data_IF_002961168197
#
_entry.id   IF_002961168197
#
_cell.length_a   1.000
_cell.length_b   1.000
_cell.length_c   1.000
_cell.angle_alpha   90.00
_cell.angle_beta   90.00
_cell.angle_gamma   90.00
#
_symmetry.space_group_name_H-M   'P 1'
#
loop_
_entity.id
_entity.type
_entity.pdbx_description
1 polymer ?
#
# COMPACT_ATOMS: atom_id res chain seq x y z
N UNK A 1 34.00 -15.27 20.90
CA UNK A 1 35.01 -16.10 20.04
C UNK A 1 35.06 -14.71 18.63
N UNK A 2 36.13 -14.85 18.39
CA UNK A 2 36.41 -13.28 17.59
C UNK A 2 35.64 -13.18 15.79
N UNK A 3 34.84 -12.76 15.66
CA UNK A 3 34.14 -12.93 14.64
C UNK A 3 35.07 -12.38 13.17
N UNK A 4 36.31 -11.99 13.68
CA UNK A 4 37.17 -11.22 12.57
C UNK A 4 37.98 -12.59 12.50
N UNK A 5 38.37 -13.55 13.22
CA UNK A 5 38.95 -14.20 13.59
C UNK A 5 38.88 -15.35 12.57
N UNK A 6 37.76 -15.85 12.66
CA UNK A 6 36.41 -16.91 12.20
C UNK A 6 36.22 -16.35 10.68
N UNK A 7 36.49 -15.21 10.22
CA UNK A 7 36.05 -14.51 8.97
C UNK A 7 37.14 -14.39 8.21
N UNK A 8 38.32 -13.90 8.56
CA UNK A 8 39.93 -14.04 8.14
C UNK A 8 40.01 -15.64 7.53
N UNK A 9 39.45 -16.85 8.49
CA UNK A 9 39.83 -18.29 8.46
C UNK A 9 38.68 -18.53 7.23
N UNK A 10 37.51 -18.21 7.19
CA UNK A 10 37.36 -18.53 6.21
C UNK A 10 36.99 -17.91 4.55
N UNK A 11 37.64 -16.63 4.30
CA UNK A 11 38.36 -16.29 3.43
C UNK A 11 39.38 -16.59 3.00
N UNK A 12 40.45 -17.08 3.90
CA UNK A 12 41.54 -18.01 3.88
C UNK A 12 41.55 -19.06 2.81
N UNK A 13 40.37 -20.03 3.56
CA UNK A 13 40.07 -21.35 3.06
C UNK A 13 39.44 -21.05 1.67
N UNK A 14 38.67 -20.43 1.11
CA UNK A 14 38.01 -19.86 -0.23
C UNK A 14 38.51 -20.25 -1.21
N UNK A 15 39.90 -19.27 -0.85
CA UNK A 15 40.71 -19.10 -1.23
C UNK A 15 42.31 -19.74 -1.87
N UNK A 16 42.26 -20.88 -0.68
CA UNK A 16 43.07 -22.06 -0.88
C UNK A 16 44.29 -21.58 -0.65
N UNK A 17 44.26 -20.61 0.34
CA UNK A 17 45.55 -20.21 0.97
C UNK A 17 46.00 -21.10 1.98
N UNK A 18 47.26 -21.30 2.57
CA UNK A 18 48.01 -21.70 3.43
C UNK A 18 48.02 -21.03 4.44
N UNK A 19 48.41 -20.89 6.24
CA UNK A 19 48.12 -20.15 6.95
C UNK A 19 49.74 -19.16 6.66
N UNK A 20 51.31 -19.76 5.86
CA UNK A 20 52.10 -19.28 6.05
C UNK A 20 51.84 -18.54 4.49
N UNK A 21 51.28 -19.20 3.72
CA UNK A 21 50.98 -17.63 2.48
C UNK A 21 50.23 -16.67 2.91
N UNK A 22 49.26 -16.83 3.43
CA UNK A 22 48.35 -15.68 3.86
C UNK A 22 49.51 -14.54 5.22
N UNK A 23 50.03 -14.97 6.13
CA UNK A 23 51.08 -14.42 6.81
C UNK A 23 52.27 -13.91 6.07
N UNK A 24 52.45 -14.24 4.86
CA UNK A 24 53.64 -13.72 4.25
C UNK A 24 54.95 -13.31 5.04
N UNK A 25 55.51 -11.91 4.55
CA UNK A 25 56.89 -11.99 4.68
C UNK A 25 56.21 -10.61 5.76
N UNK A 26 55.38 -10.57 6.61
CA UNK A 26 54.80 -9.63 7.32
C UNK A 26 54.55 -10.30 8.70
N UNK A 27 54.47 -11.01 8.89
CA UNK A 27 53.99 -11.97 10.33
C UNK A 27 53.94 -13.75 10.41
N UNK A 28 54.29 -14.09 11.35
CA UNK A 28 54.77 -15.17 11.43
C UNK A 28 53.31 -16.77 11.08
N UNK A 29 53.16 -17.55 10.64
CA UNK A 29 52.39 -18.70 10.84
C UNK A 29 51.32 -18.84 12.14
N UNK A 30 52.40 -18.52 13.32
CA UNK A 30 51.87 -18.72 14.58
C UNK A 30 51.09 -17.51 14.86
N UNK A 31 51.50 -16.80 14.62
CA UNK A 31 50.82 -15.20 14.65
C UNK A 31 49.40 -15.16 13.91
N UNK A 32 49.67 -15.90 13.08
CA UNK A 32 48.32 -15.48 11.98
C UNK A 32 47.21 -17.06 12.28
N UNK A 33 47.52 -17.75 12.47
CA UNK A 33 46.85 -19.14 13.84
C UNK A 33 46.23 -18.43 15.05
N UNK A 34 47.18 -17.68 15.81
CA UNK A 34 46.35 -16.46 16.68
C UNK A 34 45.40 -15.93 16.72
N UNK A 35 45.43 -15.14 15.18
CA UNK A 35 44.56 -14.24 14.72
C UNK A 35 43.53 -14.92 14.16
N UNK A 36 43.68 -15.64 13.42
CA UNK A 36 42.30 -16.54 13.01
C UNK A 36 41.86 -17.53 14.57
N UNK A 37 41.96 -17.89 15.47
CA UNK A 37 41.26 -18.34 16.67
C UNK A 37 40.92 -17.72 17.33
N UNK A 38 40.80 -16.43 17.26
CA UNK A 38 40.60 -15.11 18.27
C UNK A 38 41.78 -15.18 19.58
N UNK A 39 42.52 -15.37 19.68
CA UNK A 39 43.94 -15.55 20.65
C UNK A 39 44.97 -14.45 20.49
N UNK A 40 44.84 -13.27 19.03
CA UNK A 40 45.47 -12.54 19.08
C UNK A 40 44.82 -11.20 18.05
N UNK A 41 44.78 -10.02 18.76
CA UNK A 41 44.36 -8.86 17.67
C UNK A 41 45.02 -8.21 17.06
N UNK A 42 45.14 -8.36 15.58
CA UNK A 42 45.98 -7.74 14.71
C UNK A 42 45.81 -6.07 14.36
N UNK A 43 46.87 -5.66 14.51
CA UNK A 43 47.28 -4.49 14.17
C UNK A 43 46.52 -4.12 12.55
N UNK A 44 46.35 -1.98 12.69
CA UNK A 44 45.54 -1.84 11.54
C UNK A 44 46.67 -2.38 9.87
N UNK A 45 48.02 -2.06 10.31
CA UNK A 45 48.82 -2.47 9.47
C UNK A 45 48.86 -4.24 8.80
N UNK A 46 48.76 -4.84 9.64
CA UNK A 46 48.32 -6.31 9.91
C UNK A 46 47.33 -6.79 9.07
N UNK A 47 45.95 -5.92 9.73
CA UNK A 47 44.48 -6.15 8.84
C UNK A 47 44.66 -5.70 7.55
N UNK A 48 45.56 -4.89 6.85
CA UNK A 48 45.97 -4.50 5.94
C UNK A 48 46.81 -5.61 4.99
N UNK A 49 47.29 -5.67 5.31
CA UNK A 49 48.44 -6.60 4.76
C UNK A 49 47.52 -8.01 4.42
N UNK A 50 46.85 -8.38 5.66
CA UNK A 50 45.74 -9.60 5.20
C UNK A 50 44.71 -9.14 4.68
N UNK A 51 44.50 -7.85 4.20
CA UNK A 51 43.51 -7.60 3.25
C UNK A 51 43.96 -8.19 1.72
N UNK A 52 45.04 -7.01 1.46
CA UNK A 52 45.93 -7.30 0.78
C UNK A 52 45.98 -8.69 0.03
N UNK A 53 46.14 -9.64 0.86
CA UNK A 53 46.10 -11.26 0.82
C UNK A 53 45.70 -11.77 0.31
N UNK A 54 44.07 -11.84 0.56
CA UNK A 54 42.94 -11.79 0.17
C UNK A 54 42.22 -11.17 -0.71
N UNK A 55 43.05 -10.10 -1.19
CA UNK A 55 42.17 -9.59 -2.25
C UNK A 55 40.92 -8.66 -1.69
N UNK A 56 40.56 -8.48 -0.77
CA UNK A 56 39.31 -7.99 -0.13
C UNK A 56 39.57 -6.39 0.51
N UNK A 57 38.99 -5.68 0.89
CA UNK A 57 39.36 -4.19 1.72
C UNK A 57 39.02 -4.31 2.66
N UNK A 58 39.83 -4.19 3.86
CA UNK A 58 39.90 -3.78 5.21
C UNK A 58 38.38 -4.03 6.03
N UNK A 59 37.98 -3.01 5.42
CA UNK A 59 36.39 -2.98 5.75
C UNK A 59 35.47 -4.37 5.86
N UNK A 60 36.25 -5.35 4.33
CA UNK A 60 35.19 -6.71 4.73
C UNK A 60 36.07 -7.66 6.08
N UNK A 61 36.79 -7.45 6.20
CA UNK A 61 37.72 -8.15 7.11
C UNK A 61 36.91 -7.93 8.21
N UNK A 62 36.39 -6.33 8.67
CA UNK A 62 36.23 -5.72 10.15
C UNK A 62 35.08 -6.37 10.33
N UNK A 63 34.05 -6.21 9.13
CA UNK A 63 32.53 -6.16 9.33
C UNK A 63 31.81 -5.46 8.87
N UNK A 64 32.42 -4.58 8.58
CA UNK A 64 31.83 -2.96 7.75
C UNK A 64 31.55 -3.42 5.92
N UNK A 65 31.99 -4.06 5.46
CA UNK A 65 31.97 -4.12 4.12
C UNK A 65 30.57 -5.01 4.22
N UNK A 66 30.06 -5.95 4.42
CA UNK A 66 28.74 -6.54 4.64
C UNK A 66 27.81 -5.44 5.01
N UNK A 67 28.21 -4.89 6.07
CA UNK A 67 27.00 -3.79 6.68
C UNK A 67 27.06 -2.88 6.02
N UNK A 68 27.70 -1.59 5.16
CA UNK A 68 27.74 -0.78 4.31
C UNK A 68 27.11 -1.65 2.67
N UNK A 69 27.50 -2.99 2.54
CA UNK A 69 26.99 -3.68 1.39
C UNK A 69 24.84 -3.85 1.54
N UNK A 70 24.82 -4.32 2.51
CA UNK A 70 23.38 -4.14 3.12
C UNK A 70 22.61 -2.99 3.12
N UNK A 71 23.14 -1.94 3.32
CA UNK A 71 22.52 -0.38 3.55
C UNK A 71 22.52 -0.31 2.36
N UNK A 72 23.39 -0.03 1.15
CA UNK A 72 23.39 0.44 0.01
C UNK A 72 22.10 -0.51 -1.08
N UNK A 73 22.28 -2.11 -0.68
CA UNK A 73 21.13 -2.60 -1.26
C UNK A 73 19.60 -2.13 -0.91
N UNK A 74 19.84 -2.21 0.58
CA UNK A 74 17.49 -1.94 0.91
C UNK A 74 18.01 -0.03 0.58
N UNK A 75 18.79 1.15 0.57
CA UNK A 75 18.67 2.22 -0.01
C UNK A 75 18.10 2.02 -1.71
N UNK A 76 18.39 1.04 -2.33
CA UNK A 76 18.16 1.02 -3.87
C UNK A 76 16.90 0.15 -3.69
N UNK A 77 16.67 -0.56 -2.63
CA UNK A 77 14.91 -1.75 -2.99
C UNK A 77 14.45 -0.67 -2.52
N UNK A 78 14.34 0.45 -0.83
CA UNK A 78 13.34 1.55 -1.02
C UNK A 78 12.97 3.02 -2.42
N UNK A 79 14.52 3.26 -2.87
CA UNK A 79 14.20 3.69 -4.25
C UNK A 79 13.16 3.28 -4.81
N UNK A 80 13.24 1.76 -5.22
CA UNK A 80 12.17 0.84 -6.22
C UNK A 80 10.88 0.91 -5.67
N UNK A 81 10.76 0.43 -4.39
CA UNK A 81 9.27 0.77 -3.69
C UNK A 81 8.49 2.07 -3.36
N UNK A 82 9.46 3.19 -3.15
CA UNK A 82 8.68 4.34 -2.78
C UNK A 82 8.30 4.79 -4.10
N UNK A 83 8.21 4.43 -5.58
CA UNK A 83 8.16 5.00 -6.78
C UNK A 83 6.93 4.99 -6.96
N UNK A 84 5.89 5.84 -7.66
CA UNK A 84 4.35 5.84 -7.75
C UNK A 84 4.08 4.40 -8.47
N UNK A 85 2.44 4.44 -7.78
CA UNK A 85 1.74 3.61 -8.20
C UNK A 85 1.23 2.90 -9.85
N UNK A 86 2.10 4.12 -10.57
CA UNK A 86 1.92 3.40 -12.60
C UNK A 86 2.64 2.73 -12.54
N UNK A 87 3.94 2.25 -11.68
CA UNK A 87 5.20 1.36 -12.18
C UNK A 87 5.40 0.33 -11.08
N UNK A 88 3.86 -0.23 -10.51
CA UNK A 88 3.94 -1.15 -8.89
C UNK A 88 4.37 -2.21 -9.62
N UNK A 89 3.90 -3.27 -10.99
CA UNK A 89 4.28 -4.27 -11.57
C UNK A 89 6.10 -4.40 -12.10
N UNK A 90 6.42 -3.69 -12.47
CA UNK A 90 7.77 -3.16 -13.11
C UNK A 90 8.93 -3.28 -11.71
N UNK A 91 8.56 -2.22 -10.75
CA UNK A 91 8.81 -2.18 -9.53
C UNK A 91 8.81 -3.73 -8.92
N UNK A 92 8.49 -4.37 -8.71
CA UNK A 92 8.22 -5.63 -7.80
C UNK A 92 8.94 -6.73 -8.74
N UNK A 93 8.94 -6.68 -9.90
CA UNK A 93 10.16 -7.22 -10.80
C UNK A 93 11.66 -6.94 -10.52
N UNK A 94 11.81 -5.29 -10.25
CA UNK A 94 13.03 -5.11 -10.20
C UNK A 94 13.28 -5.26 -8.79
N UNK A 95 12.60 -5.05 -7.59
CA UNK A 95 12.44 -5.32 -6.39
C UNK A 95 12.78 -7.23 -6.06
N UNK A 96 12.95 -8.19 -6.93
CA UNK A 96 13.12 -9.38 -6.95
C UNK A 96 14.53 -9.50 -7.71
N UNK A 97 14.67 -9.01 -8.63
CA UNK A 97 15.85 -9.10 -9.51
C UNK A 97 17.00 -8.47 -8.49
N UNK A 98 16.79 -7.70 -7.57
CA UNK A 98 17.88 -6.67 -6.94
C UNK A 98 18.08 -8.07 -5.62
N UNK A 99 17.15 -8.27 -5.02
CA UNK A 99 17.48 -8.82 -3.49
C UNK A 99 17.53 -10.17 -3.87
N UNK A 100 16.55 -10.92 -4.97
CA UNK A 100 17.05 -12.53 -4.82
C UNK A 100 18.62 -13.12 -4.58
N UNK A 101 19.36 -12.73 -5.59
CA UNK A 101 20.67 -12.70 -5.53
C UNK A 101 21.95 -12.75 -4.22
N UNK A 102 20.77 -12.27 -2.96
CA UNK A 102 21.70 -12.04 -1.72
C UNK A 102 21.04 -12.56 -0.75
N UNK A 103 19.53 -13.18 -0.87
CA UNK A 103 19.05 -13.85 0.38
C UNK A 103 19.84 -14.37 1.39
N UNK A 104 20.40 -15.52 0.95
CA UNK A 104 21.25 -16.56 1.53
C UNK A 104 22.39 -15.75 2.60
N UNK A 105 22.51 -14.49 2.28
CA UNK A 105 23.42 -13.50 3.04
C UNK A 105 22.54 -12.64 4.27
N UNK A 106 21.69 -13.03 4.13
CA UNK A 106 20.63 -11.62 4.99
C UNK A 106 20.73 -12.17 6.67
N UNK A 107 21.17 -11.44 7.19
CA UNK A 107 21.63 -12.16 8.57
C UNK A 107 20.73 -11.27 9.71
N UNK A 108 20.33 -11.32 10.96
CA UNK A 108 19.81 -10.95 12.14
C UNK A 108 20.45 -9.78 11.78
N UNK A 109 19.77 -8.42 11.50
CA UNK A 109 19.78 -7.01 11.38
C UNK A 109 18.70 -6.30 10.72
N UNK A 110 18.87 -5.14 11.17
CA UNK A 110 17.68 -4.57 10.05
C UNK A 110 17.52 -4.57 9.37
N UNK A 111 18.24 -4.37 8.03
CA UNK A 111 18.63 -4.24 6.76
C UNK A 111 17.89 -5.08 5.95
N UNK A 112 18.34 -6.73 6.43
CA UNK A 112 17.80 -7.86 6.28
C UNK A 112 16.64 -7.87 6.04
N UNK A 113 16.20 -7.53 7.69
CA UNK A 113 14.73 -7.63 7.94
C UNK A 113 13.87 -7.39 7.00
N UNK A 114 13.92 -5.40 6.62
CA UNK A 114 13.36 -5.07 6.03
C UNK A 114 13.36 -5.46 4.37
N UNK A 115 14.17 -6.08 4.05
CA UNK A 115 15.20 -6.29 2.49
C UNK A 115 14.06 -7.40 2.07
N UNK A 116 14.30 -8.64 3.30
CA UNK A 116 13.01 -9.90 2.85
C UNK A 116 11.65 -9.42 3.46
N UNK A 117 11.38 -8.37 3.51
CA UNK A 117 10.00 -7.55 3.96
C UNK A 117 9.63 -7.31 2.58
N UNK A 118 10.20 -6.41 2.01
CA UNK A 118 10.32 -5.73 0.39
C UNK A 118 10.00 -7.26 -0.51
N UNK A 119 10.81 -8.10 -0.43
CA UNK A 119 10.92 -9.24 -0.81
C UNK A 119 10.06 -10.14 -1.06
N UNK A 120 9.42 -10.16 0.15
CA UNK A 120 8.14 -11.20 0.45
C UNK A 120 6.95 -9.88 -0.35
N UNK A 121 6.75 -8.58 0.14
CA UNK A 121 5.65 -7.97 -0.80
C UNK A 121 5.62 -8.38 -2.24
N UNK A 122 6.60 -8.10 -2.51
CA UNK A 122 6.92 -8.30 -4.26
C UNK A 122 6.90 -9.60 -4.48
N UNK A 123 7.28 -11.05 -4.07
CA UNK A 123 6.33 -12.37 -4.66
C UNK A 123 5.27 -11.98 -4.20
N UNK A 124 4.11 -11.43 -3.21
CA UNK A 124 3.00 -11.72 -2.96
C UNK A 124 2.30 -10.97 -4.20
N UNK A 125 2.57 -9.22 -4.80
CA UNK A 125 2.42 -8.97 -5.90
C UNK A 125 1.97 -9.74 -7.31
N UNK A 126 3.51 -10.43 -6.95
CA UNK A 126 3.97 -11.25 -8.57
C UNK A 126 3.24 -12.95 -8.05
N UNK A 127 2.17 -12.99 -7.35
CA UNK A 127 1.52 -14.32 -7.22
C UNK A 127 2.54 -15.39 -6.96
N UNK A 128 3.81 -14.94 -6.29
CA UNK A 128 4.50 -16.21 -5.93
C UNK A 128 4.52 -16.83 -4.64
N UNK A 129 4.60 -18.01 -5.02
CA UNK A 129 4.02 -18.49 -3.69
C UNK A 129 4.91 -18.83 -2.31
N UNK A 130 6.13 -18.32 -2.94
CA UNK A 130 7.58 -18.17 -1.39
C UNK A 130 7.48 -16.97 -0.42
N UNK A 131 6.52 -15.90 -1.03
CA UNK A 131 6.36 -14.58 -0.33
C UNK A 131 6.13 -15.21 1.31
N UNK A 132 5.22 -15.92 1.61
CA UNK A 132 5.42 -16.73 3.06
C UNK A 132 6.43 -16.68 3.95
N UNK A 133 7.43 -17.62 3.01
CA UNK A 133 8.96 -17.82 3.62
C UNK A 133 9.45 -16.54 3.77
N UNK A 134 9.60 -15.48 3.14
CA UNK A 134 10.49 -14.49 3.18
C UNK A 134 9.13 -13.61 4.49
N UNK A 135 7.90 -13.74 4.43
CA UNK A 135 7.40 -12.97 5.38
C UNK A 135 7.71 -13.41 6.84
N UNK A 136 7.45 -14.43 7.15
CA UNK A 136 8.05 -15.21 8.51
C UNK A 136 9.39 -14.73 8.54
N UNK A 137 10.69 -15.03 8.06
CA UNK A 137 11.73 -14.71 8.36
C UNK A 137 11.90 -13.28 8.28
N UNK A 138 11.07 -12.67 7.97
CA UNK A 138 11.28 -11.07 8.67
C UNK A 138 10.65 -10.67 9.64
N UNK A 139 9.36 -11.63 10.05
CA UNK A 139 8.50 -11.17 11.31
C UNK A 139 9.56 -11.93 12.32
N UNK A 140 10.46 -12.93 12.10
CA UNK A 140 11.43 -13.53 12.91
C UNK A 140 12.55 -12.52 13.17
N UNK A 141 13.18 -11.89 12.47
CA UNK A 141 13.91 -11.04 12.66
C UNK A 141 13.38 -9.61 13.56
N UNK A 142 12.66 -8.77 13.29
CA UNK A 142 11.95 -7.70 13.85
C UNK A 142 11.81 -8.32 15.05
N UNK A 143 10.43 -9.50 15.70
CA UNK A 143 10.73 -9.88 16.63
C UNK A 143 11.96 -10.14 17.40
N UNK A 144 12.76 -10.66 16.86
CA UNK A 144 14.06 -10.59 18.10
C UNK A 144 14.75 -9.72 17.96
N UNK A 145 14.78 -8.78 17.09
CA UNK A 145 15.92 -7.58 17.22
C UNK A 145 14.89 -6.31 18.20
N UNK A 146 13.80 -6.74 18.89
CA UNK A 146 12.75 -5.69 19.67
C UNK A 146 12.10 -4.35 19.03
N UNK A 147 11.98 -4.89 17.23
CA UNK A 147 11.70 -3.62 16.15
C UNK A 147 9.98 -3.95 15.95
N UNK A 148 9.28 -3.65 17.26
CA UNK A 148 7.58 -3.28 17.46
C UNK A 148 7.26 -2.17 16.33
N UNK A 149 7.09 -1.68 16.08
CA UNK A 149 6.61 -0.92 15.01
C UNK A 149 7.01 -1.31 13.39
N UNK A 150 7.73 -2.15 12.97
CA UNK A 150 8.41 -2.58 12.05
C UNK A 150 7.63 -4.01 12.10
N UNK A 151 7.66 -4.98 13.10
CA UNK A 151 6.87 -6.06 13.13
C UNK A 151 5.35 -5.50 13.13
N UNK A 152 4.75 -4.49 14.02
CA UNK A 152 3.37 -4.26 13.49
C UNK A 152 3.38 -4.11 12.44
N UNK A 153 4.09 -3.26 11.56
CA UNK A 153 3.65 -3.14 10.37
C UNK A 153 3.70 -3.89 9.02
N UNK A 154 4.47 -4.96 9.41
CA UNK A 154 4.83 -6.39 8.83
C UNK A 154 3.29 -7.21 9.26
N UNK A 155 2.64 -7.43 10.60
CA UNK A 155 1.70 -7.61 10.77
C UNK A 155 0.44 -7.57 9.77
N UNK A 156 0.25 -6.04 9.90
CA UNK A 156 -0.74 -5.43 9.60
C UNK A 156 -0.97 -5.37 7.83
N UNK A 157 0.24 -5.78 7.37
CA UNK A 157 0.51 -6.33 5.70
C UNK A 157 -0.24 -7.93 5.44
N UNK A 158 -0.21 -8.51 6.79
CA UNK A 158 -0.60 -10.25 6.24
C UNK A 158 -2.38 -9.73 6.47
N UNK A 159 -2.75 -8.55 7.63
CA UNK A 159 -4.09 -8.72 7.11
C UNK A 159 -4.54 -8.05 6.17
N UNK A 160 -3.84 -7.11 4.91
CA UNK A 160 -3.88 -6.15 3.86
C UNK A 160 -3.67 -7.60 2.71
N UNK A 161 -3.24 -8.60 3.07
CA UNK A 161 -3.32 -10.01 2.22
C UNK A 161 -4.56 -10.01 2.08
N UNK A 162 -5.57 -10.44 3.12
CA UNK A 162 -6.74 -11.03 3.24
C UNK A 162 -7.54 -10.19 2.74
N UNK A 163 -7.48 -8.92 2.88
CA UNK A 163 -8.56 -7.48 2.73
C UNK A 163 -8.21 -7.87 1.39
N UNK A 164 -7.20 -7.93 0.21
CA UNK A 164 -6.81 -8.17 -1.43
C UNK A 164 -7.62 -9.33 -1.70
N UNK A 165 -7.82 -10.58 -1.13
CA UNK A 165 -8.50 -11.72 -1.30
C UNK A 165 -9.80 -11.50 -0.79
N UNK A 166 -10.60 -10.59 -0.69
CA UNK A 166 -11.64 -9.60 -0.60
C UNK A 166 -12.36 -11.07 0.95
N UNK A 167 -11.17 -11.38 2.03
CA UNK A 167 -11.88 -11.68 3.22
C UNK A 167 -11.47 -10.65 4.27
N UNK A 168 -12.69 -9.81 3.65
CA UNK A 168 -12.69 -8.67 4.92
C UNK A 168 -12.78 -9.22 6.58
N UNK A 169 -13.61 -9.93 7.46
CA UNK A 169 -14.00 -10.30 8.01
C UNK A 169 -12.21 -10.87 9.18
N UNK A 170 -12.06 -11.97 8.08
CA UNK A 170 -10.39 -12.32 8.68
C UNK A 170 -9.39 -11.24 8.55
N UNK A 171 -9.47 -10.13 7.80
CA UNK A 171 -8.39 -8.95 7.78
C UNK A 171 -8.91 -8.14 9.25
N UNK A 172 -9.68 -8.02 9.31
CA UNK A 172 -10.57 -6.89 10.37
C UNK A 172 -9.99 -7.80 11.85
N UNK A 173 -10.23 -9.13 11.64
CA UNK A 173 -9.97 -9.88 13.20
C UNK A 173 -8.78 -9.86 13.50
N UNK A 174 -7.36 -10.59 12.50
CA UNK A 174 -6.19 -10.09 12.59
C UNK A 174 -5.88 -8.58 12.57
N UNK A 175 -6.37 -7.72 12.00
CA UNK A 175 -5.66 -6.35 12.51
C UNK A 175 -6.07 -5.85 13.84
N UNK A 176 -7.21 -6.12 14.46
CA UNK A 176 -7.75 -5.53 15.31
C UNK A 176 -6.93 -6.34 16.64
N UNK A 177 -7.14 -7.79 16.51
CA UNK A 177 -6.39 -8.85 17.56
C UNK A 177 -4.98 -8.48 17.60
N UNK A 178 -3.84 -8.21 16.44
CA UNK A 178 -2.49 -7.86 16.39
C UNK A 178 -2.80 -6.07 17.39
N UNK A 179 -3.50 -5.64 16.82
CA UNK A 179 -3.18 -4.31 18.21
C UNK A 179 -3.73 -4.10 19.14
N UNK A 180 -4.55 -4.83 19.68
CA UNK A 180 -4.61 -4.94 21.00
C UNK A 180 -3.97 -5.89 21.94
N UNK A 181 -2.95 -6.89 21.10
CA UNK A 181 -1.93 -7.07 21.66
C UNK A 181 -0.63 -6.63 21.54
N UNK A 182 -0.73 -5.27 21.25
CA UNK A 182 0.60 -4.32 21.89
C UNK A 182 0.32 -3.68 22.54
N UNK A 183 -1.37 -2.87 23.01
CA UNK A 183 -1.32 -2.50 24.46
C UNK A 183 -2.01 -2.93 25.25
N UNK A 184 -2.14 -4.58 25.20
CA UNK A 184 -2.13 -5.69 26.68
C UNK A 184 -0.77 -5.70 26.76
N UNK A 185 0.29 -5.90 26.42
CA UNK A 185 1.98 -6.05 26.61
C UNK A 185 2.81 -4.73 26.88
N UNK A 186 1.85 -3.44 26.54
CA UNK A 186 2.10 -1.99 26.75
C UNK A 186 3.40 -1.97 25.75
N UNK A 187 3.04 -2.50 24.81
CA UNK A 187 4.41 -1.67 23.84
C UNK A 187 4.12 -0.80 23.05
N UNK A 188 4.30 0.67 22.49
CA UNK A 188 4.40 1.71 22.32
C UNK A 188 5.19 1.39 20.97
N UNK A 189 3.83 1.74 20.13
CA UNK A 189 4.31 1.78 18.59
C UNK A 189 4.34 3.52 18.40
N UNK A 190 5.13 3.58 17.70
CA UNK A 190 5.47 4.80 16.54
C UNK A 190 4.23 5.70 16.10
N UNK A 191 4.02 6.75 15.96
CA UNK A 191 2.70 7.68 15.50
C UNK A 191 2.00 7.04 14.43
N UNK A 192 3.03 6.83 13.66
CA UNK A 192 2.99 6.40 11.82
C UNK A 192 2.42 5.24 11.68
N UNK A 193 3.12 4.10 12.80
CA UNK A 193 2.51 3.00 12.54
C UNK A 193 1.03 3.01 13.44
N UNK A 194 0.75 3.49 14.28
CA UNK A 194 -0.34 3.52 15.39
C UNK A 194 -1.14 4.01 14.20
N UNK A 195 -0.88 5.25 13.49
CA UNK A 195 -2.08 5.63 12.12
C UNK A 195 -2.45 4.46 11.21
N UNK A 196 -1.42 4.03 10.58
CA UNK A 196 -1.79 2.86 9.72
C UNK A 196 -2.95 1.97 10.34
N UNK A 197 -2.60 1.29 11.60
CA UNK A 197 -3.90 0.81 12.68
C UNK A 197 -4.97 1.14 12.61
N UNK A 198 -5.10 2.18 13.15
CA UNK A 198 -6.26 2.77 13.04
C UNK A 198 -7.46 3.10 11.87
N UNK A 199 -6.54 3.93 10.56
CA UNK A 199 -6.99 3.71 9.10
C UNK A 199 -7.19 2.50 8.75
N UNK A 200 -6.34 1.45 8.85
CA UNK A 200 -6.97 -0.16 7.89
C UNK A 200 -8.05 -0.40 9.09
N UNK A 201 -8.33 -0.60 10.31
CA UNK A 201 -9.29 -0.87 11.08
C UNK A 201 -10.47 -0.35 10.63
N UNK A 202 -10.35 1.24 10.60
CA UNK A 202 -11.43 1.70 10.18
C UNK A 202 -12.03 1.34 8.55
N UNK A 203 -11.16 1.08 7.68
CA UNK A 203 -11.67 1.51 5.99
C UNK A 203 -11.98 -0.23 6.67
N UNK A 204 -11.81 -1.32 7.38
CA UNK A 204 -12.20 -2.63 7.40
C UNK A 204 -13.44 -3.06 8.37
N UNK A 205 -13.61 -2.19 9.18
CA UNK A 205 -14.90 -1.86 9.63
C UNK A 205 -16.14 -1.49 8.54
N UNK A 206 -15.86 -0.87 7.79
CA UNK A 206 -16.31 0.10 6.64
C UNK A 206 -16.91 -0.98 5.56
N UNK A 207 -15.87 -2.01 4.94
CA UNK A 207 -15.95 -2.80 3.95
C UNK A 207 -16.93 -4.29 4.74
N UNK A 208 -17.38 -4.04 5.57
CA UNK A 208 -17.97 -5.35 6.19
C UNK A 208 -19.44 -4.48 6.85
N UNK A 209 -19.76 -3.01 6.62
CA UNK A 209 -20.57 -2.50 6.73
C UNK A 209 -21.07 -2.43 8.07
N UNK A 210 -19.82 -2.41 8.92
CA UNK A 210 -19.95 -1.89 10.16
C UNK A 210 -19.62 -0.36 10.80
N UNK A 211 -20.63 0.55 10.07
CA UNK A 211 -20.75 2.11 9.45
C UNK A 211 -20.43 2.96 11.47
N UNK A 212 -21.17 2.54 12.66
CA UNK A 212 -20.48 3.35 13.05
C UNK A 212 -19.30 2.73 14.26
N UNK A 213 -18.48 1.84 14.27
CA UNK A 213 -17.54 1.76 14.41
C UNK A 213 -16.09 1.83 13.14
N UNK A 214 -16.48 2.16 11.97
CA UNK A 214 -15.54 2.64 11.07
C UNK A 214 -15.46 4.16 11.39
N UNK A 215 -16.65 4.54 11.72
CA UNK A 215 -16.59 6.24 12.05
C UNK A 215 -15.94 6.49 13.50
N UNK A 216 -16.19 5.57 14.34
CA UNK A 216 -15.00 5.73 15.44
C UNK A 216 -13.76 5.71 15.21
N UNK A 217 -13.13 4.68 14.43
CA UNK A 217 -12.05 4.05 14.47
C UNK A 217 -11.46 5.63 13.43
N UNK A 218 -12.21 6.14 12.64
CA UNK A 218 -11.55 7.01 12.21
C UNK A 218 -11.71 8.57 12.60
N UNK A 219 -12.42 8.61 13.71
CA UNK A 219 -12.44 10.24 14.04
C UNK A 219 -11.25 9.62 15.31
N UNK A 220 -10.81 8.95 16.15
CA UNK A 220 -9.87 8.36 16.96
C UNK A 220 -8.45 8.58 15.93
N UNK A 221 -8.33 8.31 14.95
CA UNK A 221 -7.11 8.43 13.74
C UNK A 221 -6.71 10.00 13.52
N UNK A 222 -7.67 10.28 13.65
CA UNK A 222 -8.03 11.73 12.73
C UNK A 222 -7.90 12.38 14.15
N UNK A 223 -8.39 12.47 15.36
CA UNK A 223 -7.84 13.96 16.56
C UNK A 223 -6.22 12.61 16.67
N UNK A 224 -6.00 11.64 16.58
CA UNK A 224 -4.70 10.86 17.23
C UNK A 224 -3.65 11.86 16.07
N UNK A 225 -3.57 12.21 15.03
CA UNK A 225 -2.76 13.02 13.71
C UNK A 225 -2.75 14.34 13.99
N UNK A 226 -3.69 14.83 14.74
CA UNK A 226 -3.90 16.53 15.08
C UNK A 226 -2.66 16.26 16.64
N UNK A 227 -3.33 15.92 17.58
CA UNK A 227 -2.77 15.48 19.09
C UNK A 227 -1.08 15.40 18.83
N UNK A 228 -0.64 14.48 17.64
CA UNK A 228 0.56 14.34 17.30
C UNK A 228 1.56 15.13 16.66
N UNK A 229 0.38 15.53 15.90
CA UNK A 229 0.97 16.64 14.48
C UNK A 229 1.91 15.68 13.64
N UNK A 230 1.15 15.12 13.50
CA UNK A 230 1.65 13.71 12.00
C UNK A 230 0.52 13.98 11.54
N UNK A 231 1.34 14.18 10.19
CA UNK A 231 -0.12 14.59 9.12
C UNK A 231 -0.24 13.49 8.04
N UNK A 232 0.78 12.47 8.85
CA UNK A 232 0.49 10.95 7.55
C UNK A 232 -0.45 10.82 7.70
N UNK A 233 -1.32 10.21 6.31
CA UNK A 233 -2.12 9.46 6.00
C UNK A 233 -3.80 10.31 6.12
N UNK A 234 -3.30 11.86 6.85
CA UNK A 234 -4.66 12.83 6.85
C UNK A 234 -5.61 13.16 5.82
N UNK A 235 -4.81 13.31 4.49
CA UNK A 235 -5.83 13.27 3.62
C UNK A 235 -6.36 12.05 3.23
N UNK A 236 -5.83 10.42 3.59
CA UNK A 236 -6.66 9.16 3.32
C UNK A 236 -8.10 9.66 4.14
N UNK A 237 -7.69 9.87 5.50
CA UNK A 237 -8.86 10.04 6.35
C UNK A 237 -9.58 11.29 6.41
N UNK A 238 -9.35 12.35 5.34
CA UNK A 238 -10.47 12.98 4.83
C UNK A 238 -11.15 12.71 3.81
N UNK A 239 -10.78 12.26 3.16
CA UNK A 239 -10.88 11.24 1.90
C UNK A 239 -12.45 10.43 2.40
N UNK A 240 -11.94 9.85 3.39
CA UNK A 240 -12.98 8.83 3.77
C UNK A 240 -13.80 9.09 4.85
N UNK A 241 -13.67 10.21 5.66
CA UNK A 241 -14.62 10.95 6.10
C UNK A 241 -15.30 11.58 5.61
N UNK A 242 -14.79 12.29 4.61
CA UNK A 242 -15.76 13.06 3.72
C UNK A 242 -16.62 12.47 2.82
N UNK A 243 -16.55 11.26 2.42
CA UNK A 243 -17.31 10.23 1.57
C UNK A 243 -18.50 9.20 2.57
N UNK A 244 -18.23 9.36 3.80
CA UNK A 244 -19.14 8.27 4.90
C UNK A 244 -19.69 9.58 4.79
N UNK A 245 -19.50 10.76 5.03
CA UNK A 245 -20.57 12.06 5.27
C UNK A 245 -21.32 12.49 3.90
N UNK A 246 -20.72 11.42 2.85
CA UNK A 246 -21.60 11.81 1.61
C UNK A 246 -22.87 10.96 1.21
N UNK A 247 -22.94 10.03 1.84
CA UNK A 247 -23.53 8.40 2.16
C UNK A 247 -24.47 8.69 3.06
N UNK A 248 -24.06 9.03 4.30
CA UNK A 248 -24.97 9.52 5.46
C UNK A 248 -25.54 10.77 5.41
N UNK A 249 -25.51 11.61 3.45
CA UNK A 249 -26.50 12.95 4.06
C UNK A 249 -26.19 13.98 5.17
N UNK A 250 -24.50 13.59 5.75
CA UNK A 250 -24.54 14.87 6.68
C UNK A 250 -23.97 16.09 5.97
N UNK A 251 -24.32 16.56 5.22
CA UNK A 251 -23.52 18.15 4.37
C UNK A 251 -22.69 18.84 5.25
N UNK A 252 -23.06 19.20 6.54
CA UNK A 252 -21.77 20.31 7.63
C UNK A 252 -20.70 19.16 7.38
N UNK A 253 -20.78 17.82 7.87
CA UNK A 253 -19.59 16.97 8.27
C UNK A 253 -18.81 17.17 6.55
N UNK A 254 -19.03 16.78 5.35
CA UNK A 254 -18.71 16.64 4.14
C UNK A 254 -18.35 17.49 3.83
N UNK A 255 -18.71 19.32 3.72
CA UNK A 255 -18.22 20.38 3.86
C UNK A 255 -16.63 20.50 4.35
N UNK A 256 -17.17 20.24 5.63
CA UNK A 256 -15.47 20.29 6.55
C UNK A 256 -14.69 19.27 5.89
N UNK A 257 -14.92 18.40 5.56
CA UNK A 257 -13.58 17.12 5.41
C UNK A 257 -13.60 17.64 4.12
N UNK A 258 -13.71 17.93 2.86
CA UNK A 258 -13.58 18.20 1.63
C UNK A 258 -12.86 19.46 1.85
N UNK A 259 -13.37 20.26 2.60
CA UNK A 259 -12.15 21.82 2.89
C UNK A 259 -10.59 21.31 3.36
N UNK A 260 -10.94 20.37 4.67
CA UNK A 260 -9.51 20.43 5.40
C UNK A 260 -8.58 19.49 4.45
N UNK A 261 -9.54 18.83 3.35
CA UNK A 261 -8.45 17.93 2.25
C UNK A 261 -7.93 19.12 1.26
N UNK A 262 -8.27 20.17 0.63
CA UNK A 262 -8.07 20.89 -0.45
C UNK A 262 -7.05 21.73 0.69
N UNK A 263 -7.26 22.18 1.47
CA UNK A 263 -6.09 22.72 2.78
C UNK A 263 -4.95 22.01 2.74
N UNK A 264 -5.28 21.17 3.00
CA UNK A 264 -4.02 19.96 3.19
C UNK A 264 -3.38 19.79 1.67
N UNK A 265 -3.98 19.78 0.70
CA UNK A 265 -3.13 19.88 -0.17
C UNK A 265 -2.38 20.88 -0.33
N UNK A 266 -3.39 21.92 -0.56
CA UNK A 266 -2.27 23.48 -0.47
C UNK A 266 -1.07 23.49 0.30
N UNK A 267 -1.28 22.87 1.21
CA UNK A 267 -0.15 23.31 2.45
C UNK A 267 0.84 22.47 1.85
N UNK A 268 0.54 21.57 1.36
CA UNK A 268 1.70 20.20 1.05
C UNK A 268 2.52 19.96 -0.58
N UNK A 269 1.47 20.96 -1.28
CA UNK A 269 1.74 20.94 -2.96
C UNK A 269 1.59 19.67 -3.88
N UNK A 270 0.67 18.65 -2.97
CA UNK A 270 0.10 17.76 -3.32
C UNK A 270 -0.71 17.66 -4.53
N UNK A 271 -0.49 17.18 -5.70
CA UNK A 271 -1.13 17.73 -6.86
C UNK A 271 -2.71 16.21 -6.80
N UNK A 272 -2.38 15.25 -6.28
CA UNK A 272 -3.24 14.12 -6.22
C UNK A 272 -4.41 14.50 -5.33
N UNK A 273 -3.94 14.82 -4.37
CA UNK A 273 -4.58 15.54 -3.18
C UNK A 273 -5.86 16.52 -3.99
N UNK A 274 -5.54 17.48 -4.53
CA UNK A 274 -6.08 18.47 -5.57
C UNK A 274 -7.47 17.59 -6.12
N UNK A 275 -6.59 16.58 -6.87
CA UNK A 275 -7.25 15.92 -7.83
C UNK A 275 -8.97 15.30 -7.39
N UNK A 276 -8.47 14.25 -6.04
CA UNK A 276 -9.51 13.59 -5.37
C UNK A 276 -10.40 15.13 -4.97
N UNK A 277 -9.92 16.22 -4.67
CA UNK A 277 -11.07 17.09 -4.16
C UNK A 277 -12.27 17.42 -5.11
N UNK A 278 -11.50 17.43 -6.07
CA UNK A 278 -12.45 18.11 -7.74
C UNK A 278 -13.27 16.74 -7.67
N UNK A 279 -12.97 15.86 -7.63
CA UNK A 279 -13.31 14.23 -8.11
C UNK A 279 -14.63 14.15 -7.20
N UNK A 280 -14.14 14.07 -6.21
CA UNK A 280 -15.61 14.17 -5.01
C UNK A 280 -16.39 14.82 -5.00
N UNK A 281 -15.90 16.30 -4.95
CA UNK A 281 -17.21 17.48 -5.57
C UNK A 281 -17.70 17.09 -6.20
N UNK A 282 -17.27 16.41 -7.27
CA UNK A 282 -18.08 16.24 -8.96
C UNK A 282 -18.79 15.10 -8.73
N UNK A 283 -18.06 13.97 -7.78
CA UNK A 283 -18.93 12.75 -7.51
C UNK A 283 -20.34 13.31 -6.78
N UNK A 284 -20.24 14.36 -5.62
CA UNK A 284 -21.33 14.47 -4.88
C UNK A 284 -22.20 15.48 -6.01
N UNK A 285 -21.94 15.81 -6.45
CA UNK A 285 -23.01 16.96 -7.54
C UNK A 285 -23.81 15.65 -8.51
N UNK A 286 -22.82 15.01 -9.15
CA UNK A 286 -23.46 14.21 -10.01
C UNK A 286 -24.15 12.57 -9.88
N UNK A 287 -24.01 12.59 -8.56
CA UNK A 287 -24.62 11.18 -7.81
C UNK A 287 -25.72 11.63 -6.66
N UNK A 288 -25.69 12.17 -5.93
CA UNK A 288 -26.11 13.08 -4.54
C UNK A 288 -27.49 13.69 -4.69
N UNK A 289 -27.11 15.11 -5.43
CA UNK A 289 -27.75 16.09 -6.18
C UNK A 289 -28.17 15.94 -7.43
N UNK A 290 -27.64 15.10 -7.96
CA UNK A 290 -28.07 15.13 -9.38
C UNK A 290 -27.99 16.48 -10.23
N UNK A 291 -27.00 17.49 -9.67
CA UNK A 291 -26.61 19.00 -10.29
C UNK A 291 -25.82 19.46 -11.41
N UNK A 292 -25.71 19.41 -12.65
CA UNK A 292 -25.06 19.11 -13.59
C UNK A 292 -23.86 20.46 -13.69
N UNK A 293 -24.55 21.81 -13.16
CA UNK A 293 -23.81 23.02 -13.26
C UNK A 293 -22.56 23.03 -11.92
N UNK A 294 -23.28 22.74 -10.92
CA UNK A 294 -21.95 22.19 -10.03
C UNK A 294 -20.93 20.92 -10.09
N UNK A 295 -21.65 20.21 -10.86
CA UNK A 295 -20.73 19.15 -11.20
C UNK A 295 -19.71 19.30 -12.22
N UNK A 296 -20.18 20.46 -13.32
CA UNK A 296 -19.15 20.95 -14.48
C UNK A 296 -17.98 21.99 -13.81
N UNK A 297 -18.66 22.69 -12.31
CA UNK A 297 -17.81 23.67 -11.90
C UNK A 297 -16.64 22.69 -11.29
N UNK A 298 -17.02 21.49 -11.35
CA UNK A 298 -15.44 20.94 -10.42
C UNK A 298 -14.75 19.46 -11.95
N UNK A 299 -15.24 19.28 -12.47
CA UNK A 299 -15.09 18.72 -13.45
C UNK A 299 -14.55 19.45 -14.57
N UNK A 300 -14.81 20.44 -15.11
CA UNK A 300 -13.64 21.97 -16.36
C UNK A 300 -12.28 21.79 -15.61
N UNK A 301 -12.24 21.74 -14.28
CA UNK A 301 -11.17 22.21 -13.20
C UNK A 301 -10.69 21.27 -13.14
N UNK A 302 -10.39 19.92 -13.56
CA UNK A 302 -9.85 18.17 -13.47
C UNK A 302 -8.54 18.53 -14.48
N UNK A 303 -7.54 17.99 -14.74
CA UNK A 303 -6.19 18.10 -15.53
C UNK A 303 -6.52 17.64 -16.32
N UNK A 304 -6.47 18.14 -17.69
CA UNK A 304 -6.34 17.52 -19.41
C UNK A 304 -5.51 16.58 -19.11
N UNK A 305 -4.57 16.29 -18.91
CA UNK A 305 -3.02 15.07 -18.85
C UNK A 305 -3.99 13.61 -18.61
N UNK A 306 -5.00 13.65 -17.80
CA UNK A 306 -5.25 11.81 -17.11
C UNK A 306 -6.65 11.70 -17.23
N UNK A 307 -6.74 11.58 -19.13
CA UNK A 307 -7.65 11.19 -19.53
C UNK A 307 -7.51 9.34 -19.39
N UNK A 308 -6.71 8.81 -18.63
CA UNK A 308 -6.41 7.61 -17.65
C UNK A 308 -7.55 7.61 -16.76
N UNK A 309 -8.35 8.43 -16.04
CA UNK A 309 -8.44 8.48 -14.60
C UNK A 309 -9.75 7.90 -14.77
N UNK A 310 -9.93 6.74 -14.38
CA UNK A 310 -11.48 6.21 -14.51
C UNK A 310 -12.27 6.65 -13.82
N UNK A 311 -12.17 6.69 -12.93
CA UNK A 311 -13.25 7.84 -12.02
C UNK A 311 -13.96 9.32 -12.45
N UNK A 312 -12.70 10.11 -13.36
CA UNK A 312 -12.95 10.94 -13.51
C UNK A 312 -14.18 11.36 -14.87
N UNK A 313 -13.46 9.63 -15.52
CA UNK A 313 -14.07 9.10 -16.45
C UNK A 313 -15.77 8.98 -16.20
N UNK A 314 -15.69 8.82 -14.96
CA UNK A 314 -17.03 7.61 -14.71
C UNK A 314 -17.86 8.75 -14.42
N UNK A 315 -16.99 9.78 -13.87
CA UNK A 315 -18.04 11.39 -13.31
C UNK A 315 -18.41 12.41 -14.60
N UNK A 316 -17.43 12.15 -15.46
CA UNK A 316 -18.00 12.80 -16.80
C UNK A 316 -18.61 12.13 -18.02
N UNK A 317 -18.89 10.55 -17.93
CA UNK A 317 -20.25 9.90 -17.91
C UNK A 317 -21.60 10.41 -17.38
N UNK A 318 -21.15 10.49 -16.01
CA UNK A 318 -22.53 10.67 -15.39
C UNK A 318 -23.42 11.99 -15.44
N UNK A 319 -22.45 12.88 -15.84
CA UNK A 319 -22.54 14.51 -16.19
C UNK A 319 -23.13 14.68 -17.78
N UNK A 320 -22.92 14.02 -18.20
CA UNK A 320 -23.24 13.91 -19.61
C UNK A 320 -24.49 12.76 -19.72
N UNK A 321 -24.72 11.99 -18.93
CA UNK A 321 -26.34 11.41 -18.61
C UNK A 321 -27.27 12.58 -18.52
N UNK A 322 -26.93 13.08 -17.33
CA UNK A 322 -27.45 14.98 -16.70
C UNK A 322 -27.66 15.71 -17.52
N UNK A 323 -26.99 16.20 -18.36
CA UNK A 323 -27.04 16.62 -19.64
C UNK A 323 -27.98 16.54 -21.01
N UNK A 324 -28.37 15.33 -20.99
CA UNK A 324 -29.25 14.21 -21.96
C UNK A 324 -28.33 14.11 -23.20
N UNK A 325 -27.37 13.81 -22.97
CA UNK A 325 -25.71 13.58 -24.00
C UNK A 325 -25.74 11.55 -23.87
N UNK A 326 -26.70 11.39 -24.18
CA UNK A 326 -26.40 9.68 -23.97
C UNK A 326 -25.45 9.15 -24.94
N UNK A 327 -25.48 9.39 -25.78
CA UNK A 327 -24.32 8.45 -26.96
C UNK A 327 -22.98 8.69 -26.50
N UNK A 328 -22.87 9.85 -26.09
CA UNK A 328 -21.10 10.63 -25.48
C UNK A 328 -21.12 10.12 -24.53
N UNK A 329 -22.17 9.96 -23.19
CA UNK A 329 -21.95 9.03 -21.91
C UNK A 329 -21.81 7.72 -22.01
N UNK A 330 -22.34 6.97 -22.94
CA UNK A 330 -22.13 5.79 -23.30
C UNK A 330 -20.70 5.28 -23.67
N UNK A 331 -20.09 6.38 -24.90
CA UNK A 331 -19.04 6.29 -25.20
C UNK A 331 -17.18 6.17 -23.80
N UNK A 332 -18.18 7.09 -23.53
CA UNK A 332 -17.45 6.99 -22.09
C UNK A 332 -16.89 5.98 -21.15
N UNK A 333 -18.31 5.83 -20.66
CA UNK A 333 -18.01 4.55 -19.94
C UNK A 333 -17.96 3.07 -20.79
N UNK A 334 -17.56 2.85 -21.65
CA UNK A 334 -16.95 2.26 -22.60
C UNK A 334 -15.50 1.71 -22.07
N UNK A 335 -14.60 3.50 -21.59
CA UNK A 335 -13.22 3.30 -21.41
C UNK A 335 -13.04 3.04 -19.74
N UNK A 336 -14.10 3.32 -19.05
CA UNK A 336 -14.29 3.25 -17.67
C UNK A 336 -13.80 1.62 -17.65
N UNK A 337 -12.30 1.26 -17.03
CA UNK A 337 -11.70 0.47 -16.59
C UNK A 337 -11.93 0.70 -15.06
N UNK A 338 -12.22 -1.28 -14.68
CA UNK A 338 -11.87 -1.38 -13.15
C UNK A 338 -10.73 -1.87 -12.76
N UNK A 339 -10.25 -1.21 -12.24
CA UNK A 339 -8.17 -1.71 -11.91
C UNK A 339 -8.53 -2.84 -10.85
N UNK A 340 -7.95 -3.71 -11.34
CA UNK A 340 -7.59 -4.34 -10.13
C UNK A 340 -7.16 -4.42 -8.99
N UNK A 341 -6.81 -3.23 -8.65
CA UNK A 341 -6.14 -2.69 -7.36
C UNK A 341 -6.99 -1.89 -6.51
N UNK A 342 -8.65 -2.14 -6.59
CA UNK A 342 -9.80 -1.74 -6.05
C UNK A 342 -10.08 -2.95 -5.55
N UNK A 343 -9.84 -2.67 -4.18
CA UNK A 343 -10.83 -3.83 -3.25
C UNK A 343 -12.03 -3.54 -2.63
N UNK A 344 -12.15 -1.82 -1.90
CA UNK A 344 -12.97 -1.87 -0.97
C UNK A 344 -14.30 -1.75 -1.20
N UNK A 345 -15.08 -2.85 -1.38
CA UNK A 345 -16.76 -3.09 -1.38
C UNK A 345 -17.40 -1.37 -1.82
N UNK A 346 -16.91 -0.39 -1.16
CA UNK A 346 -17.49 0.87 -1.27
C UNK A 346 -17.03 1.79 -2.51
N UNK A 347 -15.80 1.63 -2.77
CA UNK A 347 -15.46 1.88 -4.11
C UNK A 347 -15.30 1.15 -5.38
N UNK A 348 -15.36 -0.18 -5.04
CA UNK A 348 -16.42 -1.37 -6.06
C UNK A 348 -17.68 -0.91 -6.84
N UNK A 349 -18.44 -0.64 -5.15
CA UNK A 349 -19.64 -0.60 -5.92
C UNK A 349 -19.76 1.12 -6.32
N UNK A 350 -19.20 1.83 -5.84
CA UNK A 350 -18.94 3.40 -6.38
C UNK A 350 -18.65 3.43 -8.32
N UNK A 351 -17.81 2.61 -8.89
CA UNK A 351 -17.34 1.93 -9.90
C UNK A 351 -18.49 1.27 -11.11
N UNK A 352 -19.06 0.45 -10.18
CA UNK A 352 -20.14 -0.52 -10.65
C UNK A 352 -21.37 0.52 -10.79
N UNK A 353 -21.31 1.61 -9.99
CA UNK A 353 -22.40 2.65 -11.11
C UNK A 353 -22.84 2.92 -11.97
N UNK A 354 -21.58 2.61 -12.89
CA UNK A 354 -21.09 2.82 -14.58
C UNK A 354 -22.10 1.90 -15.06
N UNK A 355 -22.87 1.32 -14.57
CA UNK A 355 -24.04 -0.01 -14.89
C UNK A 355 -25.45 0.61 -15.11
N UNK A 356 -26.02 1.15 -13.42
CA UNK A 356 -26.87 1.88 -13.97
C UNK A 356 -26.99 3.52 -14.25
N UNK A 357 -25.73 4.20 -14.44
CA UNK A 357 -25.83 5.38 -15.59
C UNK A 357 -25.93 4.68 -17.30
N UNK A 358 -25.43 3.76 -17.71
CA UNK A 358 -25.33 2.89 -18.63
C UNK A 358 -26.75 2.50 -19.15
N UNK A 359 -27.63 1.96 -17.95
CA UNK A 359 -29.03 1.49 -18.17
C UNK A 359 -30.01 2.98 -18.25
N UNK A 360 -29.14 3.96 -17.80
CA UNK A 360 -30.31 5.13 -17.55
C UNK A 360 -30.11 6.21 -19.04
N UNK A 361 -28.96 6.30 -19.64
CA UNK A 361 -28.80 6.25 -20.80
C UNK A 361 -29.30 5.65 -22.19
N UNK A 362 -29.36 4.53 -22.07
CA UNK A 362 -30.05 3.28 -22.93
C UNK A 362 -31.88 3.65 -22.87
N UNK A 363 -32.53 3.90 -21.70
CA UNK A 363 -33.52 4.20 -21.66
C UNK A 363 -34.06 5.61 -22.15
N UNK A 364 -32.95 6.80 -21.88
CA UNK A 364 -32.81 7.98 -22.68
C UNK A 364 -32.88 7.86 -24.72
N UNK A 365 -32.20 6.72 -24.28
CA UNK A 365 -32.17 6.48 -25.95
C UNK A 365 -33.70 5.42 -26.53
N UNK A 366 -34.70 5.12 -25.47
CA UNK A 366 -35.81 4.37 -26.00
C UNK A 366 -35.45 2.94 -25.88
N UNK A 367 -33.60 2.25 -25.60
CA UNK A 367 -33.61 1.09 -25.93
C UNK A 367 -33.30 0.33 -24.53
N UNK A 368 -35.23 -0.13 -24.42
CA UNK A 368 -35.22 -0.78 -22.86
C UNK A 368 -34.55 -2.02 -22.68
N UNK A 369 -34.10 -2.75 -23.68
CA UNK A 369 -33.78 -4.47 -23.73
C UNK A 369 -32.14 -4.33 -22.93
N UNK A 370 -31.87 -2.93 -23.86
CA UNK A 370 -29.93 -3.25 -23.15
C UNK A 370 -29.98 -2.27 -22.14
N UNK A 371 -31.32 -1.52 -21.35
CA UNK A 371 -31.60 -1.28 -19.91
C UNK A 371 -31.50 -1.89 -19.13
N UNK A 372 -32.30 -3.25 -19.41
CA UNK A 372 -32.33 -4.14 -18.63
C UNK A 372 -30.91 -5.12 -18.30
N UNK A 373 -29.90 -5.21 -19.49
CA UNK A 373 -29.00 -5.65 -19.37
C UNK A 373 -27.84 -5.77 -18.93
N UNK A 374 -28.06 -4.24 -18.99
CA UNK A 374 -27.03 -3.33 -17.87
C UNK A 374 -27.42 -3.38 -16.51
N UNK A 375 -28.29 -3.36 -16.11
CA UNK A 375 -28.85 -3.51 -14.89
C UNK A 375 -28.69 -5.14 -14.14
N UNK A 376 -28.58 -5.85 -15.05
CA UNK A 376 -28.83 -7.34 -14.68
C UNK A 376 -26.80 -7.07 -14.29
N UNK A 377 -26.48 -6.75 -15.27
CA UNK A 377 -24.65 -6.96 -14.91
C UNK A 377 -24.01 -5.84 -13.86
N UNK A 378 -25.06 -4.75 -13.61
CA UNK A 378 -24.85 -4.09 -12.35
C UNK A 378 -24.71 -5.09 -11.34
N UNK A 379 -26.26 -5.41 -10.43
CA UNK A 379 -26.64 -6.47 -9.62
C UNK A 379 -25.79 -7.59 -9.53
N UNK A 380 -25.20 -8.32 -10.70
CA UNK A 380 -24.29 -9.54 -10.56
C UNK A 380 -22.75 -8.84 -10.28
N UNK A 381 -22.44 -7.53 -10.70
CA UNK A 381 -21.34 -7.03 -9.99
C UNK A 381 -21.01 -6.58 -8.65
N UNK A 382 -22.12 -6.14 -8.13
CA UNK A 382 -22.62 -6.18 -6.63
C UNK A 382 -22.90 -7.03 -5.82
N UNK A 383 -22.50 -8.50 -6.52
CA UNK A 383 -22.54 -9.50 -5.63
C UNK A 383 -21.74 -9.72 -4.32
N UNK A 384 -22.29 -9.78 -3.01
CA UNK A 384 -21.48 -10.05 -2.07
C UNK A 384 -20.81 -8.42 -1.39
N UNK A 385 -21.42 -7.19 -1.85
CA UNK A 385 -21.30 -6.29 -1.25
C UNK A 385 -22.04 -5.99 -0.53
N UNK A 386 -21.93 -4.89 0.77
CA UNK A 386 -22.89 -4.33 1.64
C UNK A 386 -23.76 -3.46 0.49
N UNK A 387 -24.91 -3.60 1.36
CA UNK A 387 -25.70 -2.33 0.92
C UNK A 387 -25.48 -0.66 0.54
N UNK A 388 -24.99 -0.42 -0.24
CA UNK A 388 -24.23 1.12 -0.38
C UNK A 388 -25.98 1.96 -1.15
N UNK A 389 -25.72 3.06 -1.11
CA UNK A 389 -26.38 3.82 -1.63
C UNK A 389 -26.44 3.68 -3.30
N UNK A 390 -25.14 3.05 -3.84
CA UNK A 390 -25.28 2.78 -4.99
C UNK A 390 -26.29 1.77 -5.50
N UNK A 391 -26.37 0.45 -4.84
CA UNK A 391 -26.57 -0.42 -4.85
C UNK A 391 -27.78 -0.50 -5.06
N UNK A 392 -28.66 0.53 -3.91
CA UNK A 392 -30.00 0.89 -3.64
C UNK A 392 -30.55 1.59 -4.73
N UNK A 393 -29.55 2.90 -5.64
CA UNK A 393 -29.91 3.28 -6.82
C UNK A 393 -30.41 2.55 -7.77
N UNK A 394 -29.60 1.38 -8.00
CA UNK A 394 -29.23 0.52 -8.95
C UNK A 394 -30.67 -0.10 -8.60
N UNK A 395 -30.88 -1.13 -7.56
CA UNK A 395 -32.52 -1.29 -7.26
C UNK A 395 -33.37 -0.81 -7.57
N UNK A 396 -33.50 0.22 -7.09
CA UNK A 396 -34.48 1.44 -7.86
C UNK A 396 -34.88 1.26 -9.04
N UNK A 397 -33.94 1.97 -9.81
CA UNK A 397 -33.84 1.56 -10.89
C UNK A 397 -34.54 0.40 -11.90
N UNK A 398 -34.30 -0.63 -11.23
CA UNK A 398 -34.74 -1.89 -11.80
C UNK A 398 -36.43 -1.99 -11.33
N UNK A 399 -36.46 -1.27 -10.83
CA UNK A 399 -37.65 -1.34 -10.58
C UNK A 399 -39.14 -0.43 -11.01
N UNK A 400 -38.49 0.87 -11.53
CA UNK A 400 -38.98 1.43 -12.00
C UNK A 400 -38.94 1.18 -13.80
N UNK A 401 -37.86 0.26 -14.41
CA UNK A 401 -38.27 0.32 -15.54
C UNK A 401 -39.05 -1.04 -15.88
N UNK A 402 -38.90 -1.99 -14.88
CA UNK A 402 -39.81 -3.12 -14.55
C UNK A 402 -41.47 -2.61 -14.62
N UNK A 403 -41.74 -1.67 -14.26
CA UNK A 403 -43.22 -1.05 -14.18
C UNK A 403 -43.59 -0.28 -15.23
N UNK A 404 -42.45 0.04 -16.23
CA UNK A 404 -43.26 0.97 -17.30
C UNK A 404 -43.19 0.36 -18.32
N UNK A 405 -42.67 -1.34 -18.43
CA UNK A 405 -42.68 -2.70 -19.19
C UNK A 405 -43.93 -3.40 -19.05
N UNK A 406 -44.89 -3.02 -17.81
CA UNK A 406 -45.91 -3.69 -17.88
C UNK A 406 -47.29 -3.21 -18.59
#
# INVERSE_FOLDING_TARGET
MNELGARIKALRKEKKLTLEMLAGDKMSKGMMSLIENGKAQPSMESLQHIAKQLQVEVAELIGDGQAKFRRDLLKRAESLYETPSSYELPNYLGLIELIQPHLEKLSLNYESAKLEEYYAKACFHLKKEEWEVFYLSAKHKYEKLHLYSSYASLLLMRAMVEFQLHHYEDALTLAIKEYESFEEKTIVLDPMTKLDYLYIISVLNSAIGQDDKADLWMEEAIAYAIEKRVFYRIDDLYRLACFRAMMNGEEDKRRYYIEKLRLYADFTERKDSHEYALIMNAHFYTTFEENPEMAWSYLENFPETDDSNDFYMLEMAKYRNLTGEYTTSLELLKQVTISSNIHHPYDLSMMYDKYRVQALNEMGLGNHENALMAIEQGLKANEGIPETVYVKKLMKLQKEIESESR
#
